data_IF_846882984726
#
_entry.id   IF_846882984726
#
_cell.length_a   1.000
_cell.length_b   1.000
_cell.length_c   1.000
_cell.angle_alpha   90.00
_cell.angle_beta   90.00
_cell.angle_gamma   90.00
#
_symmetry.space_group_name_H-M   'P 1'
#
loop_
_entity.id
_entity.type
_entity.pdbx_description
1 polymer ?
#
# COMPACT_ATOMS: atom_id res chain seq x y z
N UNK A 1 -21.36 -24.56 -45.57
CA UNK A 1 -20.75 -23.91 -44.08
C UNK A 1 -21.73 -24.27 -42.91
N UNK A 2 -21.37 -24.96 -42.07
CA UNK A 2 -22.78 -25.01 -41.08
C UNK A 2 -22.34 -24.54 -40.13
N UNK A 3 -23.62 -24.02 -39.75
CA UNK A 3 -23.37 -23.03 -38.38
C UNK A 3 -23.81 -23.48 -37.28
N UNK A 4 -23.39 -24.39 -36.75
CA UNK A 4 -23.59 -24.86 -35.47
C UNK A 4 -23.66 -23.88 -33.61
N UNK A 5 -24.63 -23.90 -33.38
CA UNK A 5 -25.48 -22.98 -32.13
C UNK A 5 -24.52 -23.20 -31.22
N UNK A 6 -24.01 -21.86 -30.74
CA UNK A 6 -23.45 -21.82 -29.14
C UNK A 6 -24.15 -22.69 -28.19
N UNK A 7 -23.44 -23.43 -27.07
CA UNK A 7 -24.11 -23.31 -26.02
C UNK A 7 -24.63 -22.97 -25.30
N UNK A 8 -25.64 -23.12 -25.12
CA UNK A 8 -26.52 -22.16 -23.61
C UNK A 8 -25.68 -22.33 -22.47
N UNK A 9 -25.36 -21.16 -21.62
CA UNK A 9 -25.12 -21.15 -20.49
C UNK A 9 -26.23 -21.31 -19.48
N UNK A 10 -26.60 -22.34 -18.61
CA UNK A 10 -27.60 -21.61 -18.12
C UNK A 10 -26.88 -21.36 -16.50
N UNK A 11 -27.31 -20.05 -16.27
CA UNK A 11 -26.68 -19.26 -15.23
C UNK A 11 -27.37 -19.67 -13.61
N UNK A 12 -28.63 -20.75 -13.42
CA UNK A 12 -29.05 -20.52 -12.21
C UNK A 12 -28.52 -21.84 -11.51
N UNK A 13 -27.44 -22.63 -12.28
CA UNK A 13 -26.95 -23.96 -11.49
C UNK A 13 -25.16 -23.32 -10.48
N UNK A 14 -24.88 -22.16 -10.93
CA UNK A 14 -23.40 -22.15 -10.76
C UNK A 14 -23.56 -21.03 -9.19
N UNK A 15 -24.42 -21.28 -8.55
CA UNK A 15 -24.87 -20.31 -7.67
C UNK A 15 -25.70 -21.54 -6.09
N UNK A 16 -25.15 -22.54 -5.90
CA UNK A 16 -25.49 -23.25 -5.22
C UNK A 16 -24.48 -23.80 -4.53
N UNK A 17 -23.62 -23.37 -3.73
CA UNK A 17 -22.54 -23.41 -2.59
C UNK A 17 -23.77 -23.62 -1.46
N UNK A 18 -23.36 -24.96 -0.86
CA UNK A 18 -23.83 -25.51 0.34
C UNK A 18 -23.05 -24.73 1.34
N UNK A 19 -24.00 -24.63 2.10
CA UNK A 19 -23.56 -23.69 3.42
C UNK A 19 -22.47 -24.58 4.09
N UNK A 20 -21.29 -23.63 4.28
CA UNK A 20 -19.93 -24.43 5.04
C UNK A 20 -20.68 -24.59 6.29
N UNK A 21 -20.65 -25.51 6.81
CA UNK A 21 -20.99 -25.53 8.10
C UNK A 21 -19.67 -25.56 9.40
N UNK A 22 -19.59 -24.56 9.96
CA UNK A 22 -18.75 -23.96 10.61
C UNK A 22 -17.51 -25.11 11.69
N UNK A 23 -18.22 -26.04 11.83
CA UNK A 23 -17.99 -27.10 12.91
C UNK A 23 -16.92 -27.89 12.06
N UNK A 24 -16.86 -27.79 10.96
CA UNK A 24 -16.03 -28.85 9.70
C UNK A 24 -14.66 -28.93 9.67
N UNK A 25 -13.97 -27.65 10.37
CA UNK A 25 -13.12 -26.66 9.42
C UNK A 25 -11.81 -26.39 10.75
N UNK A 26 -12.19 -27.37 12.19
CA UNK A 26 -11.48 -27.43 13.20
C UNK A 26 -11.68 -28.73 14.07
N UNK A 27 -11.10 -30.02 13.35
CA UNK A 27 -10.98 -30.76 14.38
C UNK A 27 -10.06 -30.90 15.63
N UNK A 28 -10.56 -30.25 16.62
CA UNK A 28 -9.63 -30.23 17.61
C UNK A 28 -10.50 -29.65 19.24
N UNK A 29 -11.02 -29.46 20.09
CA UNK A 29 -11.33 -30.62 20.94
C UNK A 29 -11.10 -29.82 22.31
N UNK A 30 -12.05 -28.75 22.59
CA UNK A 30 -11.81 -28.59 23.96
C UNK A 30 -11.73 -29.70 25.07
N UNK A 31 -10.55 -29.91 25.72
CA UNK A 31 -10.25 -30.91 26.72
C UNK A 31 -10.07 -29.93 28.21
N UNK A 32 -11.08 -30.22 29.17
CA UNK A 32 -10.73 -29.62 30.50
C UNK A 32 -10.22 -30.77 30.78
N UNK A 33 -8.82 -30.22 31.62
CA UNK A 33 -7.90 -31.30 32.30
C UNK A 33 -7.34 -30.63 33.11
N UNK A 34 -7.85 -31.02 35.11
CA UNK A 34 -7.10 -30.32 35.69
C UNK A 34 -5.97 -30.12 36.19
N UNK A 35 -5.34 -29.06 36.06
CA UNK A 35 -4.06 -28.66 36.71
C UNK A 35 -3.74 -28.71 37.96
N UNK A 36 -3.19 -29.64 38.62
CA UNK A 36 -2.75 -29.43 40.32
C UNK A 36 -1.52 -28.92 39.82
N UNK A 37 -1.30 -27.26 41.19
CA UNK A 37 -0.54 -26.61 41.54
C UNK A 37 1.23 -27.20 40.95
N UNK A 38 1.85 -26.18 40.63
CA UNK A 38 3.60 -26.11 40.78
C UNK A 38 3.80 -24.77 41.33
N UNK A 39 3.86 -25.32 42.90
CA UNK A 39 4.49 -23.56 43.28
C UNK A 39 6.28 -23.21 42.95
N UNK A 40 6.57 -21.92 42.97
CA UNK A 40 7.50 -21.73 43.16
C UNK A 40 8.27 -21.39 41.87
N UNK A 41 8.25 -19.87 41.31
CA UNK A 41 9.33 -19.40 41.00
C UNK A 41 8.99 -17.56 40.55
N UNK A 42 9.24 -16.96 40.89
CA UNK A 42 9.08 -15.20 40.89
C UNK A 42 10.01 -15.40 39.21
N UNK A 43 8.97 -14.47 38.45
CA UNK A 43 9.28 -13.43 37.80
C UNK A 43 7.86 -13.24 36.49
N UNK A 44 7.72 -12.09 36.78
CA UNK A 44 6.34 -11.29 35.88
C UNK A 44 7.08 -11.00 34.39
N UNK A 45 6.40 -12.02 33.34
CA UNK A 45 6.47 -11.90 32.11
C UNK A 45 5.72 -10.89 31.20
N UNK A 46 4.93 -9.81 32.41
CA UNK A 46 3.81 -8.71 31.72
C UNK A 46 4.32 -7.43 31.96
N UNK A 47 5.47 -6.98 31.95
CA UNK A 47 5.54 -6.09 31.07
C UNK A 47 5.31 -5.35 29.66
N UNK A 48 4.04 -5.29 29.31
CA UNK A 48 4.25 -5.16 28.13
C UNK A 48 5.24 -3.99 27.79
N UNK A 49 6.73 -4.15 26.96
CA UNK A 49 7.84 -2.98 26.29
C UNK A 49 6.47 -2.20 25.34
N UNK A 50 6.44 -1.20 25.82
CA UNK A 50 5.72 -0.20 24.83
C UNK A 50 6.82 0.41 23.45
N UNK A 51 7.89 -0.06 23.82
CA UNK A 51 8.57 0.24 21.90
C UNK A 51 8.58 -0.62 21.05
N UNK A 52 7.83 -1.98 21.01
CA UNK A 52 7.31 -2.94 20.44
C UNK A 52 5.85 -2.98 19.02
N UNK A 53 5.79 -1.67 18.75
CA UNK A 53 4.71 -1.39 18.16
C UNK A 53 4.75 -0.68 16.88
N UNK A 54 6.31 -0.22 16.57
CA UNK A 54 6.51 0.58 15.32
C UNK A 54 7.04 -0.88 14.66
N UNK A 55 6.22 -0.85 12.92
CA UNK A 55 6.53 -1.63 12.01
C UNK A 55 7.62 -1.11 11.83
N UNK A 56 9.10 -1.98 11.81
CA UNK A 56 10.48 -1.94 11.55
C UNK A 56 10.50 -2.03 10.10
N UNK A 57 9.78 -0.77 9.59
CA UNK A 57 10.46 -0.27 8.18
C UNK A 57 11.97 -0.13 8.19
N UNK A 58 12.16 -1.29 7.35
CA UNK A 58 13.52 -0.83 6.77
C UNK A 58 14.24 0.37 6.00
N UNK A 59 15.40 1.03 6.54
CA UNK A 59 15.47 2.69 6.29
C UNK A 59 15.27 2.50 4.22
N UNK A 60 15.73 1.25 3.64
CA UNK A 60 15.20 1.10 2.40
C UNK A 60 14.38 0.79 1.89
N UNK A 61 12.94 1.31 2.45
CA UNK A 61 11.86 0.77 2.39
C UNK A 61 10.90 2.12 1.83
N UNK A 62 11.59 4.07 2.10
CA UNK A 62 11.31 5.21 1.83
C UNK A 62 10.91 4.93 0.53
N UNK A 63 9.71 5.41 0.05
CA UNK A 63 8.93 5.41 -1.05
C UNK A 63 9.58 5.78 -2.31
N UNK A 64 10.68 7.06 -2.07
CA UNK A 64 12.26 6.77 -2.59
C UNK A 64 13.26 7.51 -1.67
N UNK A 65 14.19 6.77 -1.42
CA UNK A 65 15.45 7.87 -0.77
C UNK A 65 16.05 8.98 -1.26
N UNK A 66 15.64 9.73 -0.36
CA UNK A 66 16.27 10.97 -0.23
C UNK A 66 15.13 12.14 -0.67
N UNK A 67 13.96 11.60 -0.86
CA UNK A 67 12.52 12.25 -1.52
C UNK A 67 12.38 13.31 -0.21
N UNK A 68 12.41 13.05 1.22
CA UNK A 68 12.23 13.56 2.27
C UNK A 68 13.24 14.63 1.82
N UNK A 69 14.53 15.28 1.37
CA UNK A 69 15.30 16.61 1.32
C UNK A 69 14.59 17.46 0.37
N UNK A 70 14.20 16.97 -0.38
CA UNK A 70 13.16 17.45 -1.63
C UNK A 70 11.88 18.79 -0.93
N UNK A 71 11.36 17.85 -0.29
CA UNK A 71 10.30 18.56 0.63
C UNK A 71 10.51 19.44 1.83
N UNK A 72 12.13 19.10 2.52
CA UNK A 72 12.40 19.82 3.66
C UNK A 72 13.04 21.30 3.75
N UNK A 73 12.76 21.51 2.93
CA UNK A 73 13.55 23.11 1.96
C UNK A 73 12.10 23.97 2.34
N UNK A 74 10.93 23.24 2.96
CA UNK A 74 9.72 24.37 3.17
C UNK A 74 9.03 24.82 2.07
N UNK A 75 9.43 24.47 0.34
CA UNK A 75 8.91 25.22 -0.60
C UNK A 75 7.84 23.50 -1.35
N UNK A 76 7.33 23.45 -1.99
CA UNK A 76 6.95 22.42 -3.19
C UNK A 76 8.41 22.40 -4.24
N UNK A 77 8.68 21.52 -4.11
CA UNK A 77 9.67 20.73 -5.42
C UNK A 77 9.28 20.93 -6.41
N UNK A 78 9.58 20.59 -7.05
CA UNK A 78 9.35 20.19 -9.00
C UNK A 78 9.42 19.21 -9.02
N UNK A 79 8.44 18.77 -10.45
CA UNK A 79 8.09 17.78 -10.67
C UNK A 79 9.14 16.70 -11.44
N UNK A 80 10.33 17.56 -11.93
CA UNK A 80 11.48 17.48 -12.44
C UNK A 80 12.25 17.20 -11.72
N UNK A 81 12.39 17.80 -10.49
CA UNK A 81 13.43 17.21 -9.02
C UNK A 81 12.75 15.56 -9.04
N UNK A 82 12.16 15.49 -8.91
CA UNK A 82 11.47 14.01 -8.46
C UNK A 82 11.67 12.84 -9.60
N UNK A 83 11.41 13.58 -10.67
CA UNK A 83 12.24 12.79 -11.72
C UNK A 83 12.93 11.99 -11.57
N UNK A 84 14.20 12.94 -11.66
CA UNK A 84 15.64 12.69 -11.33
C UNK A 84 16.10 11.80 -10.68
N UNK A 85 15.22 12.10 -9.34
CA UNK A 85 15.43 10.72 -7.83
C UNK A 85 14.94 9.76 -8.58
N UNK A 86 13.73 9.64 -8.84
CA UNK A 86 13.37 8.46 -9.44
C UNK A 86 14.51 7.74 -10.30
N UNK A 87 14.45 8.53 -11.52
CA UNK A 87 15.34 7.78 -12.67
C UNK A 87 16.92 7.37 -12.09
N UNK A 88 17.30 8.62 -11.18
CA UNK A 88 18.44 7.95 -10.20
C UNK A 88 18.90 6.36 -9.66
N UNK A 89 16.99 6.04 -9.31
CA UNK A 89 17.13 5.04 -8.07
C UNK A 89 16.98 3.96 -9.30
N UNK A 90 17.10 4.49 -10.73
CA UNK A 90 16.47 3.30 -11.93
C UNK A 90 14.82 2.21 -11.46
N UNK A 91 14.01 3.64 -11.22
CA UNK A 91 12.50 3.18 -11.30
C UNK A 91 11.68 3.69 -13.11
N UNK A 92 11.53 2.92 -13.65
CA UNK A 92 10.96 2.65 -14.99
C UNK A 92 9.67 3.55 -14.98
N UNK A 93 9.98 4.58 -15.87
CA UNK A 93 8.76 5.78 -15.90
C UNK A 93 7.74 4.62 -17.04
N UNK A 94 6.52 5.22 -16.34
CA UNK A 94 5.12 4.39 -17.11
C UNK A 94 4.08 5.58 -17.07
N UNK A 95 3.45 6.22 -17.95
CA UNK A 95 2.81 6.99 -18.71
C UNK A 95 1.37 6.75 -19.86
N UNK A 96 0.25 6.81 -19.25
CA UNK A 96 -0.33 6.72 -20.67
C UNK A 96 -0.60 8.25 -20.84
N UNK A 97 -1.51 8.54 -22.42
CA UNK A 97 -1.26 9.57 -23.06
C UNK A 97 -1.89 10.94 -22.36
N UNK A 98 -3.00 10.81 -21.60
CA UNK A 98 -3.70 11.60 -20.47
C UNK A 98 -3.81 11.36 -19.17
N UNK A 99 -2.53 10.36 -18.73
CA UNK A 99 -2.50 9.65 -17.06
C UNK A 99 -1.05 10.43 -16.58
N UNK A 100 -1.47 9.92 -15.02
CA UNK A 100 -0.76 10.48 -14.43
C UNK A 100 0.87 9.91 -14.72
N UNK A 101 2.02 10.64 -14.27
CA UNK A 101 3.40 9.76 -14.87
C UNK A 101 3.70 8.79 -13.53
N UNK A 102 3.72 7.80 -13.92
CA UNK A 102 4.41 6.78 -12.29
C UNK A 102 5.89 6.29 -12.37
N UNK A 103 6.51 6.32 -11.98
CA UNK A 103 7.88 5.65 -11.63
C UNK A 103 7.45 4.31 -10.68
N UNK A 104 8.50 3.27 -11.48
CA UNK A 104 7.63 1.51 -11.08
C UNK A 104 8.74 0.97 -10.68
N UNK A 105 9.17 0.50 -9.53
CA UNK A 105 10.62 0.07 -9.10
C UNK A 105 10.46 -1.47 -10.17
N UNK A 106 12.05 -2.02 -9.65
CA UNK A 106 12.32 -3.16 -10.17
C UNK A 106 11.12 -4.65 -9.40
N UNK A 107 10.62 -4.31 -8.63
CA UNK A 107 9.35 -5.62 -8.31
C UNK A 107 7.95 -5.29 -8.65
N UNK A 108 8.10 -4.01 -9.35
CA UNK A 108 6.55 -3.92 -10.31
C UNK A 108 5.81 -3.00 -9.43
N UNK A 109 6.16 -2.29 -8.07
CA UNK A 109 5.64 -1.41 -7.14
C UNK A 109 5.89 -0.62 -8.01
N UNK A 110 4.64 0.48 -7.95
CA UNK A 110 4.64 1.78 -8.21
C UNK A 110 5.08 2.96 -6.89
N UNK A 111 5.97 3.44 -6.88
CA UNK A 111 6.86 3.78 -6.25
C UNK A 111 6.80 5.67 -5.91
N UNK A 112 6.50 6.28 -7.11
CA UNK A 112 6.06 7.60 -7.14
C UNK A 112 4.92 7.68 -8.29
N UNK A 113 3.95 8.58 -8.15
CA UNK A 113 3.11 8.87 -8.97
C UNK A 113 2.88 10.56 -9.03
N UNK A 114 3.30 11.15 -9.66
CA UNK A 114 3.07 11.91 -10.21
C UNK A 114 2.00 13.09 -11.28
N UNK A 115 0.95 13.67 -10.37
CA UNK A 115 -0.46 14.25 -11.21
C UNK A 115 -0.21 15.50 -11.20
N UNK A 116 -0.56 16.09 -12.69
CA UNK A 116 -0.35 17.48 -12.79
C UNK A 116 -2.25 18.32 -12.35
N UNK A 117 -2.24 17.69 -11.16
CA UNK A 117 -4.40 18.28 -10.98
C UNK A 117 -4.85 18.31 -12.11
N UNK A 118 -6.18 17.60 -11.58
CA UNK A 118 -7.48 17.87 -12.62
C UNK A 118 -8.28 18.53 -11.69
N UNK A 119 -9.16 19.34 -12.60
CA UNK A 119 -10.48 19.89 -11.86
C UNK A 119 -11.60 18.75 -12.10
N UNK A 120 -11.36 17.75 -12.58
CA UNK A 120 -12.18 16.42 -12.81
C UNK A 120 -12.99 15.95 -11.63
N UNK A 121 -11.82 15.99 -10.38
CA UNK A 121 -12.19 15.86 -9.07
C UNK A 121 -11.96 17.00 -8.15
N UNK A 122 -13.24 16.95 -6.97
CA UNK A 122 -13.13 17.67 -6.06
C UNK A 122 -12.03 17.28 -5.53
N UNK A 123 -10.93 18.83 -5.30
CA UNK A 123 -9.61 18.36 -4.37
C UNK A 123 -8.84 17.87 -4.83
N UNK A 124 -8.64 17.60 -6.09
CA UNK A 124 -7.07 17.31 -7.14
C UNK A 124 -7.14 18.35 -7.79
N UNK A 125 -7.36 19.46 -7.83
CA UNK A 125 -7.02 20.93 -9.04
C UNK A 125 -5.67 21.11 -9.17
N UNK A 126 -4.85 20.87 -7.66
CA UNK A 126 -3.47 21.30 -7.57
C UNK A 126 -3.02 20.06 -8.30
N UNK A 127 -1.50 19.79 -8.58
CA UNK A 127 -0.37 19.43 -8.96
C UNK A 127 0.12 18.67 -7.47
N UNK A 128 0.33 17.38 -7.26
CA UNK A 128 1.08 16.80 -6.09
C UNK A 128 1.35 15.24 -7.27
N UNK A 129 2.22 14.91 -5.72
CA UNK A 129 2.90 13.35 -5.89
C UNK A 129 2.60 12.50 -4.57
N UNK A 130 1.85 11.57 -5.25
CA UNK A 130 1.64 10.20 -4.38
C UNK A 130 2.80 9.52 -4.07
N UNK A 131 3.02 8.49 -2.99
CA UNK A 131 4.34 8.20 -2.46
C UNK A 131 3.44 6.56 -1.98
N UNK A 132 4.55 5.72 -2.44
CA UNK A 132 4.98 4.31 -1.42
C UNK A 132 5.83 3.52 -1.10
N UNK A 133 5.81 2.99 -0.30
CA UNK A 133 7.12 1.44 -0.08
C UNK A 133 6.88 0.58 -0.64
N UNK A 134 7.96 0.18 -0.38
CA UNK A 134 8.25 -1.26 -1.70
C UNK A 134 6.60 -2.15 -1.46
N UNK A 135 6.59 -2.32 0.12
CA UNK A 135 5.45 -2.95 0.33
C UNK A 135 4.01 -2.67 -0.18
N UNK A 136 3.90 -1.43 -1.02
CA UNK A 136 2.68 -0.84 -1.64
C UNK A 136 1.65 0.13 -0.60
N UNK A 137 2.68 0.27 1.07
CA UNK A 137 1.92 1.16 1.85
C UNK A 137 2.20 2.68 1.58
N UNK A 138 1.29 3.41 1.26
CA UNK A 138 1.27 4.87 0.77
C UNK A 138 2.07 6.09 2.09
N UNK A 139 2.34 6.30 1.69
CA UNK A 139 3.08 7.51 2.70
C UNK A 139 3.37 8.84 2.38
N UNK A 140 3.66 9.86 3.06
CA UNK A 140 3.75 11.22 2.65
C UNK A 140 5.43 11.11 2.79
N UNK A 141 6.01 12.28 1.86
CA UNK A 141 7.61 12.45 1.87
C UNK A 141 8.53 12.01 3.07
N UNK A 142 8.36 12.09 4.19
CA UNK A 142 8.48 11.98 5.51
C UNK A 142 8.92 10.66 6.12
N UNK A 143 7.97 9.51 5.13
CA UNK A 143 7.67 8.15 5.41
C UNK A 143 6.68 7.97 7.08
N UNK A 144 5.89 8.92 6.53
CA UNK A 144 4.61 8.35 7.75
C UNK A 144 3.22 7.78 6.71
N UNK A 145 2.88 6.52 7.64
CA UNK A 145 1.85 6.23 6.61
C UNK A 145 0.74 7.01 6.28
N UNK A 146 0.21 7.04 5.22
CA UNK A 146 -0.48 7.79 4.88
C UNK A 146 -2.21 7.14 4.14
N UNK A 147 -3.07 7.37 3.98
CA UNK A 147 -4.64 7.00 3.38
C UNK A 147 -4.39 7.46 2.26
N UNK A 148 -5.16 7.05 1.10
CA UNK A 148 -5.72 7.05 -0.17
C UNK A 148 -6.62 8.75 -0.09
N UNK A 149 -7.07 8.56 0.68
CA UNK A 149 -7.68 10.35 0.87
C UNK A 149 -7.37 11.46 1.66
N UNK A 150 -6.21 11.04 2.84
CA UNK A 150 -5.49 11.65 3.60
C UNK A 150 -4.84 12.78 2.51
N UNK A 151 -4.61 14.56 3.15
CA UNK A 151 -3.79 15.05 2.77
C UNK A 151 -2.46 15.21 2.32
N UNK A 152 -1.31 14.10 3.35
CA UNK A 152 -0.42 13.41 3.33
C UNK A 152 -0.55 13.20 1.76
N UNK A 153 -1.16 12.12 1.19
CA UNK A 153 -1.16 11.62 0.21
C UNK A 153 -0.92 12.37 -1.12
N UNK A 154 -1.64 13.32 -1.19
CA UNK A 154 -1.60 14.45 -1.69
C UNK A 154 -0.75 15.64 -1.69
N UNK A 155 0.67 15.20 -1.38
CA UNK A 155 1.60 16.58 -1.30
C UNK A 155 1.89 17.39 -2.24
N UNK A 156 1.58 18.90 -2.10
CA UNK A 156 2.00 19.59 -3.30
C UNK A 156 3.57 19.60 -4.33
N UNK A 157 3.20 19.85 -5.31
CA UNK A 157 4.61 19.79 -6.04
C UNK A 157 4.26 21.13 -6.84
N UNK A 158 4.92 21.58 -7.37
CA UNK A 158 5.28 22.47 -8.50
C UNK A 158 5.25 21.57 -9.78
N UNK A 159 4.86 21.93 -11.29
CA UNK A 159 4.60 20.82 -12.19
C UNK A 159 5.14 21.77 -13.36
N UNK A 160 6.62 20.97 -14.03
CA UNK A 160 7.03 21.97 -15.13
C UNK A 160 7.57 20.33 -15.90
N UNK A 161 6.67 19.57 -16.12
CA UNK A 161 7.13 18.32 -16.99
C UNK A 161 6.31 18.36 -18.00
#
# INVERSE_FOLDING_TARGET
MDNLPLPKVDWGEILQTPPVNLEDLYPGGFGEGLQPEVDDFDADPRSPNPELEKPFFEPNDLAAPGIDQLFGTGNPPNASDIRNLAESQNFTRVQNPNGPIKYVDGNGVIRITIKQGSQRAQGSGSPHVELRYASGQRVDPFGNPVTRKSPGNHTPINYDL
#
